data_IF_951258546786
#
_entry.id   IF_951258546786
#
_cell.length_a   1.000
_cell.length_b   1.000
_cell.length_c   1.000
_cell.angle_alpha   90.00
_cell.angle_beta   90.00
_cell.angle_gamma   90.00
#
_symmetry.space_group_name_H-M   'P 1'
#
loop_
_entity.id
_entity.type
_entity.pdbx_description
1 polymer ?
#
# COMPACT_ATOMS: atom_id res chain seq x y z
N UNK A 1 -32.26 -8.64 0.46
CA UNK A 1 -31.50 -9.05 0.03
C UNK A 1 -30.19 -8.56 0.08
N UNK A 2 -29.32 -9.40 0.15
CA UNK A 2 -27.71 -9.07 0.44
C UNK A 2 -26.94 -8.65 -0.78
N UNK A 3 -26.32 -7.69 -1.56
CA UNK A 3 -25.85 -7.42 -2.42
C UNK A 3 -24.80 -8.16 -2.38
N UNK A 4 -24.31 -9.35 -2.71
CA UNK A 4 -23.17 -9.96 -3.00
C UNK A 4 -22.33 -8.97 -4.07
N UNK A 5 -21.40 -8.59 -3.40
CA UNK A 5 -19.98 -7.80 -3.97
C UNK A 5 -19.37 -8.65 -4.90
N UNK A 6 -19.85 -9.04 -5.93
CA UNK A 6 -18.55 -9.93 -7.03
C UNK A 6 -17.35 -9.21 -6.93
N UNK A 7 -16.08 -9.60 -5.94
CA UNK A 7 -15.19 -9.49 -6.17
C UNK A 7 -14.62 -9.65 -8.03
N UNK A 8 -14.12 -8.20 -8.72
CA UNK A 8 -14.32 -8.34 -9.84
C UNK A 8 -12.22 -8.88 -9.60
N UNK A 9 -12.64 -10.19 -10.12
CA UNK A 9 -10.73 -10.96 -10.16
C UNK A 9 -9.77 -9.89 -11.32
N UNK A 10 -8.92 -9.70 -10.89
CA UNK A 10 -8.46 -8.70 -11.99
C UNK A 10 -8.38 -9.89 -13.25
N UNK A 11 -8.14 -9.87 -14.00
CA UNK A 11 -8.02 -10.16 -15.71
C UNK A 11 -6.92 -10.87 -16.13
N UNK A 12 -6.15 -11.45 -15.69
CA UNK A 12 -4.51 -11.44 -16.38
C UNK A 12 -4.52 -11.74 -17.57
N UNK A 13 -5.28 -10.99 -18.76
CA UNK A 13 -5.47 -10.68 -19.63
C UNK A 13 -4.57 -9.34 -20.43
N UNK A 14 -4.26 -9.81 -22.36
CA UNK A 14 -3.70 -8.32 -22.36
C UNK A 14 -4.25 -7.18 -22.30
N UNK A 15 -5.45 -6.97 -21.65
CA UNK A 15 -5.87 -5.67 -21.04
C UNK A 15 -5.04 -5.32 -19.74
N UNK A 16 -5.16 -6.37 -18.71
CA UNK A 16 -4.09 -6.42 -18.02
C UNK A 16 -2.73 -5.60 -17.69
N UNK A 17 -2.42 -6.02 -19.01
CA UNK A 17 -0.63 -5.60 -19.14
C UNK A 17 -0.87 -4.30 -20.06
N UNK A 18 -2.48 -3.41 -20.57
CA UNK A 18 -1.93 -2.56 -21.11
C UNK A 18 -2.41 -1.38 -20.09
N UNK A 19 -3.13 -1.36 -18.94
CA UNK A 19 -3.38 -1.06 -17.87
C UNK A 19 -2.27 -0.95 -17.32
N UNK A 20 -1.96 -1.84 -16.65
CA UNK A 20 -0.51 -1.75 -16.21
C UNK A 20 0.33 -1.13 -16.46
N UNK A 21 0.66 -1.07 -18.10
CA UNK A 21 1.72 0.22 -18.64
C UNK A 21 1.09 1.31 -18.45
N UNK A 22 -0.38 1.81 -18.68
CA UNK A 22 -1.14 3.28 -18.95
C UNK A 22 -0.87 3.64 -16.94
N UNK A 23 -1.24 2.79 -16.24
CA UNK A 23 -0.88 3.17 -14.97
C UNK A 23 0.46 3.55 -14.32
N UNK A 24 1.26 3.18 -15.01
CA UNK A 24 2.82 3.23 -15.20
C UNK A 24 3.07 4.92 -15.56
N UNK A 25 2.44 5.32 -16.41
CA UNK A 25 2.53 6.78 -17.30
C UNK A 25 2.03 7.36 -16.16
N UNK A 26 1.12 7.39 -15.89
CA UNK A 26 0.26 8.11 -14.74
C UNK A 26 0.53 8.19 -13.55
N UNK A 27 0.74 6.95 -12.75
CA UNK A 27 1.32 6.76 -11.69
C UNK A 27 2.49 6.17 -11.70
N UNK A 28 4.07 6.88 -12.01
CA UNK A 28 5.04 6.75 -11.61
C UNK A 28 5.62 6.46 -9.94
N UNK A 29 6.03 5.04 -9.44
CA UNK A 29 6.12 4.97 -8.27
C UNK A 29 7.10 5.25 -7.34
N UNK A 30 8.22 5.81 -8.24
CA UNK A 30 9.85 6.20 -8.42
C UNK A 30 9.38 7.68 -7.73
N UNK A 31 8.35 8.60 -8.51
CA UNK A 31 8.50 9.49 -8.35
C UNK A 31 7.40 10.16 -7.03
N UNK A 32 6.15 9.03 -6.52
CA UNK A 32 5.79 9.02 -5.45
C UNK A 32 6.83 8.67 -4.27
N UNK A 33 7.52 7.73 -4.00
CA UNK A 33 7.78 7.12 -3.06
C UNK A 33 9.65 7.90 -2.53
N UNK A 34 9.98 8.37 -4.06
CA UNK A 34 11.48 9.22 -3.54
C UNK A 34 11.36 9.89 -2.27
N UNK A 35 10.51 11.13 -2.60
CA UNK A 35 10.07 12.07 -1.50
C UNK A 35 10.40 11.93 0.12
N UNK A 36 10.00 9.97 0.46
CA UNK A 36 9.61 9.72 1.40
C UNK A 36 10.77 8.57 2.36
N UNK A 37 11.09 7.57 0.81
CA UNK A 37 11.83 7.02 0.79
C UNK A 37 13.96 7.06 0.76
N UNK A 38 14.67 6.62 1.57
CA UNK A 38 16.01 6.36 1.60
C UNK A 38 16.55 5.40 2.14
N UNK A 39 17.74 4.81 1.28
CA UNK A 39 18.19 3.91 1.51
C UNK A 39 18.43 3.09 3.17
N UNK A 40 18.44 1.90 3.23
CA UNK A 40 18.35 1.34 4.67
C UNK A 40 16.88 1.43 5.54
N UNK A 41 15.71 1.97 4.66
CA UNK A 41 14.52 1.92 5.40
C UNK A 41 13.64 1.25 5.46
N UNK A 42 13.42 0.49 6.21
CA UNK A 42 12.07 -0.37 6.35
C UNK A 42 11.22 0.40 5.56
N UNK A 43 10.20 -0.47 4.62
CA UNK A 43 8.61 -0.12 4.56
C UNK A 43 7.93 -1.61 4.66
N UNK A 44 6.66 -0.67 4.71
CA UNK A 44 5.23 -1.99 4.87
C UNK A 44 4.73 -1.54 3.52
N UNK A 45 4.15 -2.39 2.87
CA UNK A 45 2.85 -2.47 1.69
C UNK A 45 2.19 -3.40 2.00
N UNK A 46 0.70 -2.55 2.44
CA UNK A 46 -0.09 -2.78 2.38
C UNK A 46 -0.99 -3.36 1.84
N UNK A 47 -1.59 -4.56 1.11
CA UNK A 47 -2.67 -5.02 -0.06
C UNK A 47 -1.46 -4.57 -1.35
N UNK A 48 -0.06 -5.14 -0.97
CA UNK A 48 0.55 -5.02 -2.19
C UNK A 48 0.47 -5.09 -3.71
N UNK A 49 -0.67 -6.06 -3.95
CA UNK A 49 -1.00 -6.66 -5.07
C UNK A 49 0.39 -7.10 -5.23
N UNK A 50 0.72 -7.33 -6.94
CA UNK A 50 1.59 -7.91 -7.51
C UNK A 50 2.93 -6.84 -7.66
N UNK A 51 3.02 -5.89 -6.79
CA UNK A 51 4.22 -5.69 -6.67
C UNK A 51 4.44 -3.68 -7.20
N UNK A 52 3.49 -3.48 -7.57
CA UNK A 52 3.75 -1.97 -8.62
C UNK A 52 4.37 -0.78 -7.77
N UNK A 53 4.08 -0.89 -6.61
CA UNK A 53 4.94 0.10 -5.33
C UNK A 53 5.97 -0.81 -5.04
N UNK A 54 5.84 -2.04 -4.70
CA UNK A 54 6.66 -2.97 -4.02
C UNK A 54 8.23 -3.00 -4.50
N UNK A 55 8.16 -3.08 -5.67
CA UNK A 55 9.33 -3.55 -6.40
C UNK A 55 10.50 -2.16 -6.48
N UNK A 56 9.62 -1.01 -7.38
CA UNK A 56 10.46 0.17 -7.00
C UNK A 56 10.40 1.02 -5.45
N UNK A 57 10.09 0.05 -4.31
CA UNK A 57 10.95 0.65 -2.98
C UNK A 57 11.97 -0.33 -2.95
N UNK A 58 11.74 -1.80 -3.11
CA UNK A 58 12.89 -2.34 -2.58
C UNK A 58 14.49 -2.29 -3.71
N UNK A 59 13.53 -0.75 -4.48
CA UNK A 59 15.33 -0.55 -5.11
C UNK A 59 15.49 0.72 -4.85
N UNK A 60 14.83 1.47 -4.35
CA UNK A 60 14.87 3.14 -3.50
C UNK A 60 15.44 2.55 -2.02
N UNK A 61 15.19 1.38 -1.39
CA UNK A 61 15.76 1.21 0.16
C UNK A 61 16.95 0.59 0.13
N UNK A 62 17.45 -0.06 -1.23
CA UNK A 62 18.50 -0.88 -1.63
C UNK A 62 18.53 -2.04 -0.74
N UNK A 63 19.96 -3.17 -0.83
CA UNK A 63 19.90 -4.11 -0.04
C UNK A 63 19.93 -4.21 1.44
N UNK A 64 20.17 -3.15 1.67
CA UNK A 64 20.29 -2.50 3.55
C UNK A 64 18.72 -2.35 3.96
N UNK A 65 17.86 -1.97 3.06
CA UNK A 65 16.57 -1.88 3.17
C UNK A 65 15.72 -3.34 3.24
N UNK A 66 14.25 -2.95 4.12
CA UNK A 66 13.27 -4.26 3.97
C UNK A 66 12.06 -3.81 3.37
N UNK A 67 11.37 -4.59 2.83
CA UNK A 67 9.52 -4.62 2.17
C UNK A 67 9.46 -5.75 3.08
N UNK A 68 7.73 -5.15 3.95
CA UNK A 68 7.10 -5.69 4.31
C UNK A 68 5.49 -5.87 3.16
N UNK A 69 5.61 -7.02 2.17
CA UNK A 69 4.38 -6.70 1.60
C UNK A 69 3.39 -7.49 1.73
N UNK A 70 2.17 -6.76 2.08
CA UNK A 70 1.65 -8.07 2.73
C UNK A 70 0.00 -7.35 1.88
N UNK A 71 -0.62 -9.07 1.57
CA UNK A 71 -1.79 -9.24 0.44
C UNK A 71 -2.70 -10.36 1.42
N UNK A 72 -4.08 -9.96 0.76
CA UNK A 72 -4.68 -11.28 1.01
C UNK A 72 -4.83 -12.19 0.01
N UNK A 73 -4.34 -12.01 -1.28
CA UNK A 73 -4.73 -13.22 -1.76
C UNK A 73 -2.89 -13.42 -1.78
N UNK A 74 -2.75 -14.82 -2.04
CA UNK A 74 -1.65 -15.57 -2.09
C UNK A 74 -1.51 -15.34 -3.80
N UNK A 75 -1.72 -15.48 -4.52
CA UNK A 75 -1.89 -15.33 -5.89
C UNK A 75 -1.04 -14.19 -6.18
N UNK A 76 -1.39 -12.94 -5.64
CA UNK A 76 -1.11 -11.53 -6.21
C UNK A 76 0.66 -11.63 -5.23
N UNK A 77 0.82 -12.16 -4.04
CA UNK A 77 2.27 -12.50 -3.80
C UNK A 77 2.97 -13.10 -4.48
N UNK A 78 3.07 -14.21 -5.25
CA UNK A 78 3.32 -15.32 -6.14
C UNK A 78 3.57 -14.50 -7.42
N UNK A 79 2.67 -13.44 -7.98
CA UNK A 79 3.30 -12.62 -9.37
C UNK A 79 4.35 -11.67 -8.30
N UNK A 80 3.75 -11.07 -7.18
CA UNK A 80 4.97 -10.27 -6.65
C UNK A 80 6.42 -10.59 -6.62
N UNK A 81 6.49 -11.97 -6.38
CA UNK A 81 7.87 -12.98 -6.00
C UNK A 81 8.34 -13.20 -7.08
N UNK A 82 7.76 -13.59 -8.49
CA UNK A 82 8.62 -13.58 -10.12
C UNK A 82 8.73 -11.77 -10.38
N UNK A 83 7.99 -10.99 -10.16
CA UNK A 83 8.27 -10.20 -10.32
C UNK A 83 9.14 -9.56 -9.95
N UNK A 84 9.43 -9.33 -8.80
CA UNK A 84 10.61 -8.97 -7.84
C UNK A 84 12.31 -9.69 -8.14
N UNK A 85 11.65 -11.36 -8.21
CA UNK A 85 12.95 -11.96 -8.97
C UNK A 85 13.44 -11.26 -10.32
N UNK A 86 12.77 -11.52 -11.12
CA UNK A 86 13.07 -10.92 -12.65
C UNK A 86 13.83 -9.48 -12.69
N UNK A 87 13.52 -8.64 -11.54
CA UNK A 87 13.87 -7.34 -11.30
C UNK A 87 15.37 -7.06 -10.19
N UNK A 88 15.75 -7.89 -9.90
CA UNK A 88 16.83 -8.43 -9.14
C UNK A 88 17.11 -8.07 -7.67
N UNK A 89 15.10 -7.92 -7.22
CA UNK A 89 15.37 -7.08 -5.93
C UNK A 89 14.45 -7.97 -4.79
N UNK A 90 14.51 -9.50 -4.85
CA UNK A 90 13.53 -10.29 -4.00
C UNK A 90 14.30 -10.24 -3.00
N UNK A 91 15.47 -10.39 -2.81
CA UNK A 91 16.44 -10.65 -1.42
C UNK A 91 16.05 -9.65 -0.64
N UNK A 92 15.57 -8.56 -0.67
CA UNK A 92 15.18 -7.83 0.62
C UNK A 92 13.64 -7.28 0.68
N UNK A 93 12.56 -8.17 0.10
CA UNK A 93 11.23 -8.76 0.25
C UNK A 93 11.23 -9.73 0.63
N UNK A 94 9.78 -9.83 1.61
CA UNK A 94 9.45 -10.31 2.99
C UNK A 94 7.60 -10.47 2.17
N UNK A 95 7.39 -11.35 1.59
CA UNK A 95 5.75 -11.70 1.26
C UNK A 95 4.96 -12.39 2.63
N UNK A 96 4.19 -11.54 3.01
CA UNK A 96 3.26 -11.69 3.98
C UNK A 96 1.90 -12.04 3.52
N UNK A 97 0.97 -13.43 3.43
CA UNK A 97 -0.38 -13.54 3.20
C UNK A 97 -1.08 -13.44 4.59
N UNK A 98 -1.89 -12.37 4.57
CA UNK A 98 -2.81 -12.05 5.50
C UNK A 98 -4.52 -11.99 5.41
N UNK A 99 -5.58 -13.21 5.03
CA UNK A 99 -6.44 -13.33 4.64
C UNK A 99 -7.04 -12.42 5.58
N UNK A 100 -6.89 -12.38 6.96
CA UNK A 100 -7.43 -11.72 8.03
C UNK A 100 -7.64 -10.29 8.07
N UNK A 101 -6.80 -10.06 7.11
CA UNK A 101 -6.93 -8.63 7.02
C UNK A 101 -5.68 -7.80 8.74
N UNK A 102 -5.48 -8.96 9.20
CA UNK A 102 -4.40 -8.52 10.93
C UNK A 102 -3.04 -9.03 10.29
N UNK A 103 -2.00 -8.09 10.27
CA UNK A 103 -0.48 -8.24 10.31
C UNK A 103 0.03 -8.99 11.47
N UNK A 104 -0.18 -10.35 11.37
CA UNK A 104 0.21 -11.26 12.30
C UNK A 104 1.90 -11.07 12.77
N UNK A 105 2.70 -10.13 12.24
CA UNK A 105 4.16 -10.14 12.65
C UNK A 105 4.26 -8.96 13.30
N UNK A 106 5.32 -8.89 13.98
CA UNK A 106 5.84 -7.64 14.68
C UNK A 106 6.83 -7.06 13.54
N UNK A 107 6.48 -5.63 13.34
CA UNK A 107 7.73 -5.04 12.42
C UNK A 107 7.24 -3.02 12.95
N UNK A 108 8.58 -2.46 12.76
CA UNK A 108 8.84 -1.58 12.71
C UNK A 108 8.86 -0.72 11.42
N UNK A 109 8.02 0.58 10.45
CA UNK A 109 8.39 0.38 8.97
C UNK A 109 8.78 2.14 9.69
N UNK A 110 9.50 2.50 8.48
CA UNK A 110 9.78 3.93 8.35
C UNK A 110 8.53 4.51 7.87
N UNK A 111 8.17 3.98 6.77
CA UNK A 111 6.96 4.15 5.91
C UNK A 111 6.06 3.28 5.53
N UNK A 112 4.97 3.26 5.95
CA UNK A 112 4.19 2.59 5.33
C UNK A 112 3.03 2.69 3.97
N UNK A 113 2.47 1.95 3.41
CA UNK A 113 2.16 2.31 2.23
C UNK A 113 0.32 1.76 2.22
N UNK A 114 -0.24 2.48 2.51
CA UNK A 114 -2.28 1.69 1.90
C UNK A 114 -2.72 2.46 0.90
N UNK A 115 -2.51 1.73 -0.42
CA UNK A 115 -2.50 2.53 -1.79
C UNK A 115 -3.69 1.64 -2.47
N UNK A 116 -4.59 2.49 -2.68
CA UNK A 116 -6.34 1.61 -3.17
C UNK A 116 -6.75 0.22 -1.93
N UNK A 117 -6.64 0.18 -1.02
CA UNK A 117 -6.77 -1.03 -0.08
C UNK A 117 -7.78 -0.78 1.15
N UNK A 118 -7.47 0.51 1.71
CA UNK A 118 -8.48 0.74 2.98
C UNK A 118 -9.91 0.98 2.74
N UNK A 119 -10.13 1.00 1.30
CA UNK A 119 -11.88 1.33 1.15
C UNK A 119 -12.33 -0.51 1.02
N UNK A 120 -11.48 -1.03 1.08
CA UNK A 120 -11.97 -2.42 1.08
C UNK A 120 -11.17 -3.65 2.24
N UNK A 121 -11.62 -2.73 3.10
CA UNK A 121 -11.19 -3.39 5.11
C UNK A 121 -12.32 -3.70 5.19
N UNK A 122 -12.72 -3.96 5.70
CA UNK A 122 -13.79 -4.05 6.64
C UNK A 122 -14.38 -3.27 7.84
N UNK A 123 -13.63 -3.43 8.71
CA UNK A 123 -12.73 -3.14 10.10
C UNK A 123 -12.01 -1.49 10.00
N UNK A 124 -12.03 -0.47 9.16
CA UNK A 124 -10.78 0.19 9.11
C UNK A 124 -10.72 1.14 10.59
N UNK A 125 -10.99 0.80 12.09
CA UNK A 125 -10.62 0.75 12.81
C UNK A 125 -9.73 0.58 12.99
N UNK A 126 -9.68 -1.25 13.09
CA UNK A 126 -9.03 -2.16 13.22
C UNK A 126 -7.31 -1.60 12.76
N UNK A 127 -7.94 -1.66 11.34
CA UNK A 127 -6.50 -1.24 10.07
C UNK A 127 -5.47 -0.13 10.82
N UNK A 128 -6.18 1.10 10.96
CA UNK A 128 -5.24 1.99 11.24
C UNK A 128 -4.71 1.69 12.74
N UNK A 129 -5.56 1.12 13.36
CA UNK A 129 -4.58 0.98 14.71
C UNK A 129 -3.76 0.23 14.83
N UNK A 130 -3.71 -1.15 13.56
CA UNK A 130 -2.88 -1.78 13.48
C UNK A 130 -1.63 -1.25 12.59
N UNK A 131 -1.92 -1.09 11.42
CA UNK A 131 -0.97 0.07 11.16
C UNK A 131 0.28 1.37 11.57
N UNK A 132 -0.69 2.14 12.94
CA UNK A 132 -0.48 3.09 13.87
C UNK A 132 0.79 2.18 14.84
N UNK A 133 0.56 0.98 15.34
CA UNK A 133 1.23 -0.08 15.76
C UNK A 133 2.98 0.22 15.13
N UNK A 134 2.89 -0.02 14.23
CA UNK A 134 4.40 -0.58 13.27
C UNK A 134 4.70 0.27 12.34
N UNK A 135 4.01 1.55 12.35
CA UNK A 135 4.90 2.44 11.98
C UNK A 135 5.79 3.49 12.99
N UNK A 136 6.93 3.65 12.58
CA UNK A 136 7.82 4.56 13.49
C UNK A 136 7.41 5.61 14.13
N UNK A 137 7.80 6.27 14.95
CA UNK A 137 7.71 7.96 15.37
C UNK A 137 7.74 8.57 14.48
N UNK A 138 8.23 8.74 13.96
CA UNK A 138 9.25 9.36 12.78
C UNK A 138 8.47 9.14 11.43
N UNK A 139 7.89 8.18 11.18
CA UNK A 139 7.59 7.57 10.13
C UNK A 139 6.13 7.72 9.31
N UNK A 140 6.04 8.40 7.79
CA UNK A 140 4.81 8.03 7.41
C UNK A 140 3.98 7.49 6.79
N UNK A 141 2.92 7.46 6.79
CA UNK A 141 2.13 6.20 6.25
C UNK A 141 1.27 7.12 4.92
N UNK A 142 1.70 6.66 3.71
CA UNK A 142 1.11 7.16 2.47
C UNK A 142 -0.67 6.17 2.40
N UNK A 143 -1.20 7.09 2.62
CA UNK A 143 -2.49 7.18 1.77
C UNK A 143 -3.24 7.29 0.91
N UNK A 144 -3.83 6.50 -0.04
CA UNK A 144 -4.58 7.00 -1.45
C UNK A 144 -5.25 6.13 -1.89
N UNK A 145 -6.70 7.00 -2.22
CA UNK A 145 -7.69 6.06 -2.68
C UNK A 145 -8.38 6.34 -3.90
N UNK A 146 -8.44 5.67 -4.66
CA UNK A 146 -9.04 5.71 -6.71
C UNK A 146 -10.67 6.76 -6.24
N UNK A 147 -10.68 8.19 -6.87
CA UNK A 147 -11.40 8.89 -6.87
C UNK A 147 -12.70 8.57 -7.62
N UNK A 148 -12.66 7.55 -8.76
CA UNK A 148 -14.24 6.23 -9.25
C UNK A 148 -14.25 6.06 -8.36
N UNK A 149 -13.63 5.40 -6.91
CA UNK A 149 -14.23 4.13 -6.26
C UNK A 149 -14.52 4.77 -4.60
N UNK A 150 -14.25 5.81 -4.58
CA UNK A 150 -13.80 6.76 -2.86
C UNK A 150 -14.16 8.18 -3.45
N UNK A 151 -15.48 8.37 -2.83
CA UNK A 151 -16.02 9.49 -2.52
C UNK A 151 -14.92 10.43 -2.11
N UNK A 152 -15.48 12.05 -1.71
CA UNK A 152 -14.62 12.85 -1.08
C UNK A 152 -15.33 12.66 0.45
N UNK A 153 -16.55 12.32 0.76
CA UNK A 153 -17.05 12.27 1.64
C UNK A 153 -16.41 11.17 2.55
N UNK A 154 -16.86 9.80 1.65
CA UNK A 154 -16.25 8.90 2.34
C UNK A 154 -14.40 8.72 2.67
N UNK A 155 -13.58 9.23 1.30
CA UNK A 155 -12.31 9.88 2.21
C UNK A 155 -12.06 10.80 3.07
N UNK A 156 -12.98 11.44 3.45
CA UNK A 156 -12.94 12.45 4.93
C UNK A 156 -13.21 11.57 5.98
N UNK A 157 -14.07 10.50 6.23
CA UNK A 157 -14.66 9.79 7.05
C UNK A 157 -13.20 8.91 7.33
N UNK A 158 -12.73 8.38 6.37
CA UNK A 158 -11.42 7.47 6.47
C UNK A 158 -10.31 8.51 7.34
N UNK A 159 -10.31 9.51 6.87
CA UNK A 159 -9.54 10.42 7.70
C UNK A 159 -9.58 10.52 9.16
N UNK A 160 -10.89 10.57 9.47
CA UNK A 160 -11.21 10.76 10.78
C UNK A 160 -11.44 9.78 11.46
N UNK A 161 -11.53 8.35 11.04
CA UNK A 161 -11.17 7.12 11.45
C UNK A 161 -9.46 6.83 12.14
N UNK A 162 -8.53 7.28 10.84
CA UNK A 162 -7.06 7.16 11.43
C UNK A 162 -6.79 8.32 12.29
N UNK A 163 -7.31 9.37 12.34
CA UNK A 163 -6.68 10.45 13.70
C UNK A 163 -7.75 9.90 14.56
N UNK A 164 -9.20 9.34 15.10
CA UNK A 164 -9.47 8.65 15.79
C UNK A 164 -8.67 7.47 16.68
N UNK A 165 -7.32 6.55 15.95
CA UNK A 165 -6.67 5.82 15.86
C UNK A 165 -5.18 6.61 16.57
N UNK A 166 -5.42 7.76 16.45
CA UNK A 166 -3.97 8.70 16.63
C UNK A 166 -2.97 8.91 15.49
N UNK A 167 -3.53 9.02 13.73
CA UNK A 167 -2.84 9.24 13.01
C UNK A 167 -2.96 10.53 12.13
N UNK A 168 -2.83 11.38 12.30
CA UNK A 168 -2.80 12.74 11.82
C UNK A 168 -2.47 13.12 10.50
N UNK A 169 -3.26 13.65 9.71
CA UNK A 169 -2.43 14.54 8.39
C UNK A 169 -2.04 15.18 8.55
N UNK A 170 -0.38 14.84 8.00
CA UNK A 170 0.65 15.81 7.71
C UNK A 170 0.92 16.26 6.35
N UNK A 171 0.62 16.57 5.51
CA UNK A 171 0.03 16.75 3.91
C UNK A 171 -0.74 15.65 3.19
N UNK A 172 -0.24 15.46 2.03
CA UNK A 172 -0.41 15.33 0.99
C UNK A 172 0.14 14.93 0.06
N UNK A 173 0.64 13.68 -1.19
CA UNK A 173 1.04 13.55 -2.62
C UNK A 173 0.18 13.39 -3.72
N UNK A 174 1.15 13.72 -4.62
CA UNK A 174 0.48 14.13 -6.16
C UNK A 174 0.38 12.72 -6.78
N UNK A 175 -0.83 11.85 -6.69
CA UNK A 175 -1.28 10.77 -7.39
C UNK A 175 -2.38 11.26 -8.20
N UNK A 176 -2.14 10.85 -9.37
CA UNK A 176 -3.57 10.97 -10.99
C UNK A 176 -4.86 10.42 -11.11
N UNK A 177 -5.45 10.76 -10.25
CA UNK A 177 -7.12 9.94 -10.19
C UNK A 177 -6.87 9.43 -9.06
N UNK A 178 -6.87 9.79 -7.88
CA UNK A 178 -6.77 9.58 -6.53
C UNK A 178 -7.24 10.57 -5.65
N UNK A 179 -7.66 10.66 -4.46
CA UNK A 179 -7.30 11.07 -3.03
C UNK A 179 -6.23 10.67 -2.20
N UNK A 180 -5.31 11.18 -1.98
CA UNK A 180 -4.18 11.22 -1.05
C UNK A 180 -4.39 12.25 0.56
N UNK A 181 -3.23 10.88 1.40
CA UNK A 181 -3.01 12.00 1.94
C UNK A 181 -1.58 11.36 3.10
N UNK A 182 -0.94 11.97 3.64
CA UNK A 182 0.34 11.90 4.21
C UNK A 182 0.16 11.54 5.94
N UNK A 183 0.13 10.79 6.34
CA UNK A 183 -0.55 10.61 8.19
C UNK A 183 1.01 10.16 8.93
N UNK A 184 0.80 10.76 9.88
CA UNK A 184 2.05 10.57 11.17
C UNK A 184 1.43 10.32 12.13
N UNK A 185 1.92 9.71 13.52
CA UNK A 185 1.43 9.48 15.04
C UNK A 185 1.15 10.72 15.26
N UNK A 186 0.24 10.98 15.94
CA UNK A 186 -0.25 12.62 16.71
C UNK A 186 0.39 12.35 18.10
#
# INVERSE_FOLDING_TARGET
MPHEHKHDIFCAGRAGKLIGFLRRLTQNPYRILKPYLKEGMTLLDFGSGPGFFTVPAAKLVGTSGKIYAVDVQQQMLDMLVKYADKKGVLGNIITINNPEHEIGIELEADIILAIYVAHEVPDRDKLFLSLKKRLKPEGFLLLAEPKHRVTETEFKETLEIAKKNGLEEAGKFKMVESRTAVLKKS
#
